data_IF_137011129209
#
_entry.id   IF_137011129209
#
_cell.length_a   1.000
_cell.length_b   1.000
_cell.length_c   1.000
_cell.angle_alpha   90.00
_cell.angle_beta   90.00
_cell.angle_gamma   90.00
#
_symmetry.space_group_name_H-M   'P 1'
#
loop_
_entity.id
_entity.type
_entity.pdbx_description
1 polymer ?
#
# COMPACT_ATOMS: atom_id res chain seq x y z
N UNK A 1 -6.40 8.43 21.77
CA UNK A 1 -7.36 8.09 21.05
C UNK A 1 -6.61 6.63 20.40
N UNK A 2 -6.83 5.48 20.49
CA UNK A 2 -6.27 4.49 19.37
C UNK A 2 -6.88 5.04 18.09
N UNK A 3 -6.12 4.80 16.60
CA UNK A 3 -6.24 4.78 15.63
C UNK A 3 -6.45 3.47 15.14
N UNK A 4 -7.97 2.90 14.50
CA UNK A 4 -7.77 1.97 14.25
C UNK A 4 -6.84 1.73 12.40
N UNK A 5 -6.29 0.71 12.34
CA UNK A 5 -5.61 0.89 10.95
C UNK A 5 -6.68 -0.24 9.95
N UNK A 6 -6.93 0.54 8.72
CA UNK A 6 -8.14 -0.19 8.22
C UNK A 6 -7.31 -0.57 7.08
N UNK A 7 -6.65 -0.56 6.68
CA UNK A 7 -5.38 -1.26 5.71
C UNK A 7 -4.57 -1.26 5.70
N UNK A 8 -3.65 -2.08 5.43
CA UNK A 8 -2.28 -2.42 5.36
C UNK A 8 -1.21 -2.88 4.43
N UNK A 9 -0.38 -2.33 4.24
CA UNK A 9 0.98 -2.69 3.36
C UNK A 9 1.85 -3.43 4.31
N UNK A 10 2.52 -4.52 4.45
CA UNK A 10 3.75 -4.91 5.12
C UNK A 10 4.88 -5.07 4.36
N UNK A 11 5.79 -5.28 4.77
CA UNK A 11 7.13 -5.42 4.15
C UNK A 11 7.30 -6.63 3.51
N UNK A 12 6.69 -7.69 3.60
CA UNK A 12 6.72 -8.97 3.51
C UNK A 12 6.18 -9.23 1.57
N UNK A 13 4.78 -8.43 1.75
CA UNK A 13 4.20 -8.21 0.62
C UNK A 13 5.41 -7.59 -0.39
N UNK A 14 5.79 -6.13 -0.40
CA UNK A 14 7.00 -5.65 -0.67
C UNK A 14 8.30 -6.72 -1.01
N UNK A 15 8.61 -7.31 -0.42
CA UNK A 15 9.77 -8.81 -0.83
C UNK A 15 9.53 -9.47 -1.69
N UNK A 16 7.72 -10.17 -1.51
CA UNK A 16 7.60 -11.28 -2.30
C UNK A 16 7.11 -10.58 -3.52
N UNK A 17 6.57 -9.03 -3.63
CA UNK A 17 6.70 -8.70 -4.98
C UNK A 17 8.25 -8.49 -5.80
N UNK A 18 9.01 -7.95 -4.76
CA UNK A 18 10.53 -7.61 -5.24
C UNK A 18 11.05 -9.26 -6.15
N UNK A 19 10.80 -10.37 -4.95
CA UNK A 19 11.59 -11.62 -5.40
C UNK A 19 10.97 -11.64 -6.90
N UNK A 20 9.38 -11.41 -7.34
CA UNK A 20 8.93 -12.01 -8.14
C UNK A 20 9.08 -11.44 -9.50
N UNK A 21 9.35 -10.13 -9.33
CA UNK A 21 9.53 -8.81 -10.22
C UNK A 21 11.19 -8.76 -10.85
N UNK A 22 11.87 -8.21 -9.60
CA UNK A 22 13.51 -8.31 -9.78
C UNK A 22 14.36 -9.52 -9.61
N UNK A 23 13.69 -10.62 -8.77
CA UNK A 23 14.52 -11.84 -8.77
C UNK A 23 15.20 -11.80 -7.10
N UNK A 24 14.68 -10.77 -6.83
CA UNK A 24 16.22 -10.83 -5.16
C UNK A 24 15.30 -10.09 -4.36
N UNK A 25 15.56 -9.84 -2.93
CA UNK A 25 14.81 -9.33 -2.01
C UNK A 25 15.44 -7.78 -1.70
N UNK A 26 15.23 -6.97 -1.56
CA UNK A 26 15.09 -5.46 -1.49
C UNK A 26 15.89 -5.42 0.23
N UNK A 27 17.24 -4.25 -0.09
CA UNK A 27 17.55 -3.87 1.02
C UNK A 27 17.07 -2.73 1.83
N UNK A 28 17.36 -2.70 3.35
CA UNK A 28 16.41 -1.83 4.08
C UNK A 28 15.68 -0.48 3.54
N UNK A 29 17.12 0.50 3.24
CA UNK A 29 16.92 1.49 2.25
C UNK A 29 16.06 1.49 1.20
N UNK A 30 16.36 -0.04 -0.22
CA UNK A 30 15.33 0.11 -0.64
C UNK A 30 13.76 0.16 -0.46
N UNK A 31 13.63 -0.64 0.44
CA UNK A 31 12.42 -0.64 1.03
C UNK A 31 11.10 0.65 1.49
N UNK A 32 12.18 1.28 2.09
CA UNK A 32 11.76 2.97 2.17
C UNK A 32 11.51 4.14 1.08
N UNK A 33 12.20 3.35 0.32
CA UNK A 33 12.15 3.84 -0.82
C UNK A 33 10.50 3.78 -1.91
N UNK A 34 10.57 2.76 -1.82
CA UNK A 34 9.30 1.93 -2.26
C UNK A 34 8.17 1.99 -2.09
N UNK A 35 8.41 2.02 -0.09
CA UNK A 35 7.08 2.05 0.36
C UNK A 35 6.54 3.77 0.32
N UNK A 36 7.39 4.78 -0.01
CA UNK A 36 6.61 6.24 -0.35
C UNK A 36 6.19 6.16 -1.61
N UNK A 37 6.99 5.73 -2.52
CA UNK A 37 6.46 6.05 -4.04
C UNK A 37 4.90 4.92 -4.10
N UNK A 38 4.88 3.61 -3.26
CA UNK A 38 3.45 3.38 -3.31
C UNK A 38 2.58 3.88 -2.48
N UNK A 39 2.80 4.93 -1.59
CA UNK A 39 2.00 5.40 -0.56
C UNK A 39 1.36 6.77 -2.09
N UNK A 40 2.34 7.36 -2.53
CA UNK A 40 2.31 8.77 -3.19
C UNK A 40 1.31 8.03 -4.77
N UNK A 41 1.70 6.35 -5.53
CA UNK A 41 0.59 5.95 -6.63
C UNK A 41 -0.67 5.49 -6.31
N UNK A 42 -0.87 5.69 -4.91
CA UNK A 42 -2.37 4.84 -4.49
C UNK A 42 -3.37 6.21 -4.67
N UNK A 43 -4.03 6.97 -5.04
CA UNK A 43 -5.31 7.94 -4.82
C UNK A 43 -5.97 7.58 -3.63
N UNK A 44 -6.20 7.52 -2.42
CA UNK A 44 -6.47 7.06 -0.97
C UNK A 44 -7.77 8.01 -1.33
N UNK A 45 -7.93 8.99 -1.43
CA UNK A 45 -8.83 9.52 -1.71
C UNK A 45 -9.97 9.29 -2.54
N UNK A 46 -9.63 9.28 -3.72
CA UNK A 46 -10.81 8.45 -4.48
C UNK A 46 -11.30 6.83 -4.56
N UNK A 47 -10.12 6.50 -4.17
CA UNK A 47 -10.89 5.13 -3.91
C UNK A 47 -11.18 4.52 -2.37
N UNK A 48 -11.50 5.84 -0.90
CA UNK A 48 -12.48 5.97 0.01
C UNK A 48 -13.54 6.43 -0.91
N UNK A 49 -14.01 7.29 -1.61
CA UNK A 49 -14.76 8.31 -2.00
C UNK A 49 -15.41 6.54 -2.77
N UNK A 50 -15.39 5.98 -3.46
CA UNK A 50 -15.71 5.13 -4.50
C UNK A 50 -16.57 3.88 -3.41
N UNK A 51 -15.44 3.38 -2.32
CA UNK A 51 -15.98 2.64 -1.85
C UNK A 51 -17.04 2.72 -0.80
N UNK A 52 -17.42 3.76 -0.42
CA UNK A 52 -18.35 4.61 0.20
C UNK A 52 -19.41 5.09 -0.80
N UNK A 53 -19.40 5.62 -2.28
CA UNK A 53 -20.53 5.50 -3.17
C UNK A 53 -21.14 4.42 -3.65
N UNK A 54 -20.49 3.18 -3.73
CA UNK A 54 -20.68 2.23 -4.22
C UNK A 54 -21.75 1.39 -2.89
N UNK A 55 -21.12 1.22 -2.03
CA UNK A 55 -21.90 0.58 -0.99
C UNK A 55 -22.67 1.56 0.30
N UNK A 56 -22.37 2.59 0.48
CA UNK A 56 -23.34 3.67 1.68
C UNK A 56 -23.93 4.29 0.71
N UNK A 57 -23.92 5.02 -0.32
CA UNK A 57 -24.68 6.33 -0.98
C UNK A 57 -25.00 5.48 -2.69
N UNK A 58 -25.35 5.33 -3.13
CA UNK A 58 -25.92 4.21 -3.89
C UNK A 58 -27.11 5.65 -4.85
#
# INVERSE_FOLDING_TARGET
MNKKVVYTLNVEDVQTVASEVIGRELKPHEVSQIENLIAEKINWFEAIEMAILEKIKK
#
